data_IF_256022889040
#
_entry.id   IF_256022889040
#
_cell.length_a   1.000
_cell.length_b   1.000
_cell.length_c   1.000
_cell.angle_alpha   90.00
_cell.angle_beta   90.00
_cell.angle_gamma   90.00
#
_symmetry.space_group_name_H-M   'P 1'
#
loop_
_entity.id
_entity.type
_entity.pdbx_description
1 polymer ?
#
# COMPACT_ATOMS: atom_id res chain seq x y z
N UNK A 1 -22.80 -12.27 13.26
CA UNK A 1 -20.98 -11.98 13.39
C UNK A 1 -20.66 -10.77 13.19
N UNK A 2 -20.21 -9.91 14.03
CA UNK A 2 -19.72 -8.77 13.36
C UNK A 2 -18.57 -9.03 12.35
N UNK A 3 -18.88 -8.91 11.35
CA UNK A 3 -17.85 -8.50 10.06
C UNK A 3 -16.41 -8.11 10.40
N UNK A 4 -15.56 -9.24 10.84
CA UNK A 4 -14.21 -8.48 11.01
C UNK A 4 -13.66 -7.50 10.46
N UNK A 5 -13.27 -6.16 10.79
CA UNK A 5 -12.68 -5.25 9.34
C UNK A 5 -11.40 -5.24 9.52
N UNK A 6 -10.89 -5.47 8.12
CA UNK A 6 -9.57 -6.18 7.54
C UNK A 6 -8.48 -4.95 7.66
N UNK A 7 -8.82 -3.20 8.37
CA UNK A 7 -8.04 -2.43 8.81
C UNK A 7 -8.44 -2.03 10.13
N UNK A 8 -7.37 -2.21 11.07
CA UNK A 8 -7.84 -1.37 12.32
C UNK A 8 -6.85 0.35 12.05
N UNK A 9 -8.11 1.43 13.17
CA UNK A 9 -7.02 2.60 13.37
C UNK A 9 -6.94 3.13 14.51
N UNK A 10 -6.27 3.37 15.24
CA UNK A 10 -6.16 3.86 16.37
C UNK A 10 -4.89 4.78 16.47
N UNK A 11 -4.96 5.85 17.20
CA UNK A 11 -4.45 7.17 17.88
C UNK A 11 -3.70 6.87 18.98
N UNK A 12 -2.79 6.46 18.63
CA UNK A 12 -1.79 6.54 19.23
C UNK A 12 -0.88 7.34 20.56
N UNK A 13 -0.89 8.85 20.10
CA UNK A 13 -0.90 9.74 20.87
C UNK A 13 -1.51 10.93 20.10
N UNK A 14 -1.87 12.12 20.79
CA UNK A 14 -2.24 13.17 20.15
C UNK A 14 -2.14 13.69 18.89
N UNK A 15 -0.25 13.59 18.31
CA UNK A 15 -0.04 13.69 16.76
C UNK A 15 0.05 12.80 15.99
N UNK A 16 0.09 11.38 16.24
CA UNK A 16 0.25 10.33 15.74
C UNK A 16 -0.70 8.76 15.65
N UNK A 17 -1.16 8.60 14.50
CA UNK A 17 -2.08 7.46 14.22
C UNK A 17 -1.18 6.29 13.45
N UNK A 18 -2.30 5.12 13.88
CA UNK A 18 -1.47 4.21 13.00
C UNK A 18 -2.49 3.23 12.54
N UNK A 19 -2.58 2.82 11.45
CA UNK A 19 -3.56 1.97 10.29
C UNK A 19 -2.76 0.34 10.42
N UNK A 20 -3.15 -0.62 10.87
CA UNK A 20 -2.92 -1.61 11.00
C UNK A 20 -3.81 -2.63 9.79
N UNK A 21 -3.04 -3.22 9.05
CA UNK A 21 -3.98 -4.69 8.03
C UNK A 21 -4.09 -5.72 9.08
N UNK A 22 -5.47 -6.11 8.78
CA UNK A 22 -5.50 -7.36 9.58
C UNK A 22 -6.67 -8.33 8.82
N UNK A 23 -6.32 -8.36 7.18
CA UNK A 23 -6.93 -9.46 6.33
C UNK A 23 -6.12 -10.48 6.95
N UNK A 24 -6.55 -11.70 7.43
CA UNK A 24 -5.62 -13.00 7.27
C UNK A 24 -5.97 -13.78 6.13
N UNK A 25 -5.73 -14.42 5.50
CA UNK A 25 -4.18 -14.90 5.67
C UNK A 25 -2.60 -14.41 5.27
N UNK A 26 -3.13 -13.34 3.93
CA UNK A 26 -2.17 -12.99 3.71
C UNK A 26 -2.44 -11.70 3.41
N UNK A 27 -3.04 -10.90 4.07
CA UNK A 27 -3.43 -9.48 3.76
C UNK A 27 -3.61 -9.12 2.39
N UNK A 28 -4.61 -9.78 1.46
CA UNK A 28 -5.08 -9.47 0.59
C UNK A 28 -5.68 -7.67 0.21
N UNK A 29 -5.51 -7.28 -0.62
CA UNK A 29 -6.77 -6.22 -0.59
C UNK A 29 -8.24 -6.54 -1.34
N UNK A 30 -8.81 -5.68 -0.60
CA UNK A 30 -10.14 -6.25 -0.96
C UNK A 30 -11.40 -4.77 -1.19
N UNK A 31 -12.53 -5.37 -1.27
CA UNK A 31 -13.18 -4.04 -1.68
C UNK A 31 -13.62 -3.10 -0.37
N UNK A 32 -13.65 -3.73 1.02
CA UNK A 32 -13.82 -3.14 2.49
C UNK A 32 -12.20 -2.43 2.31
N UNK A 33 -11.25 -3.18 2.53
CA UNK A 33 -10.23 -2.30 2.50
C UNK A 33 -10.16 -0.99 1.42
N UNK A 34 -10.53 -1.19 0.61
CA UNK A 34 -9.83 0.75 0.18
C UNK A 34 -11.44 0.88 0.73
N UNK A 35 -11.93 0.84 0.93
CA UNK A 35 -13.36 1.87 1.71
C UNK A 35 -12.91 2.12 2.78
N UNK A 36 -12.77 1.27 3.42
CA UNK A 36 -12.08 1.55 5.12
C UNK A 36 -10.60 2.50 4.96
N UNK A 37 -9.78 2.10 4.39
CA UNK A 37 -9.04 2.99 4.14
C UNK A 37 -9.06 4.44 3.84
N UNK A 38 -9.71 4.65 2.51
CA UNK A 38 -10.13 5.72 1.86
C UNK A 38 -11.13 6.63 3.35
N UNK A 39 -12.04 5.81 3.96
CA UNK A 39 -12.37 6.94 5.03
C UNK A 39 -11.66 7.23 5.97
N UNK A 40 -10.83 6.38 6.59
CA UNK A 40 -9.37 6.95 7.54
C UNK A 40 -8.71 8.21 7.00
N UNK A 41 -8.37 8.05 5.57
CA UNK A 41 -7.50 8.94 5.27
C UNK A 41 -7.93 9.99 5.18
N UNK A 42 -9.61 10.34 4.60
CA UNK A 42 -10.31 11.26 4.51
C UNK A 42 -10.51 12.10 5.87
N UNK A 43 -11.01 10.92 6.71
CA UNK A 43 -10.92 11.71 8.50
C UNK A 43 -9.38 12.41 8.78
N UNK A 44 -8.74 11.54 8.66
CA UNK A 44 -7.13 11.93 8.81
C UNK A 44 -6.45 13.61 8.23
N UNK A 45 -7.14 13.77 7.08
CA UNK A 45 -6.72 15.64 6.24
C UNK A 45 -7.14 15.65 7.09
N UNK A 46 -8.72 16.06 8.11
CA UNK A 46 -9.15 17.59 8.27
C UNK A 46 -8.62 17.74 9.70
N UNK A 47 -8.05 16.22 10.67
CA UNK A 47 -7.34 16.34 11.82
C UNK A 47 -5.86 17.00 11.64
N UNK A 48 -5.82 18.41 11.89
CA UNK A 48 -4.91 19.32 12.08
C UNK A 48 -4.06 18.99 13.28
N UNK A 49 -4.36 18.36 13.98
CA UNK A 49 -3.24 17.59 15.09
C UNK A 49 -2.34 16.34 14.54
N UNK A 50 -2.54 15.84 13.89
CA UNK A 50 -2.20 14.58 13.23
C UNK A 50 -0.44 15.06 12.67
N UNK A 51 0.45 14.90 12.60
CA UNK A 51 1.63 14.89 12.46
C UNK A 51 2.55 13.35 11.76
N UNK A 52 2.26 12.75 12.49
CA UNK A 52 2.36 11.34 11.91
C UNK A 52 1.64 10.25 11.57
N UNK A 53 1.56 9.22 10.46
CA UNK A 53 0.78 8.11 10.08
C UNK A 53 1.31 7.04 9.67
N UNK A 54 1.46 6.09 11.01
CA UNK A 54 2.27 4.76 10.50
C UNK A 54 1.15 3.64 10.43
N UNK A 55 1.96 3.26 9.21
CA UNK A 55 1.03 1.96 8.43
C UNK A 55 2.06 0.97 9.02
N UNK A 56 1.00 -0.25 9.58
CA UNK A 56 1.89 -1.50 9.61
C UNK A 56 0.81 -2.72 9.54
N UNK A 57 1.29 -3.82 9.96
CA UNK A 57 0.55 -5.10 9.81
C UNK A 57 0.70 -6.11 10.58
N UNK A 58 -0.65 -6.65 11.16
CA UNK A 58 -0.86 -7.41 12.37
C UNK A 58 -0.81 -8.99 11.70
N UNK A 59 -0.62 -9.11 10.41
CA UNK A 59 -0.55 -10.48 9.78
C UNK A 59 1.27 -10.92 9.53
N UNK A 60 1.10 -11.97 10.44
CA UNK A 60 2.63 -12.55 9.83
C UNK A 60 2.97 -12.67 8.70
N UNK A 61 4.35 -12.06 8.45
CA UNK A 61 5.00 -12.57 7.00
C UNK A 61 4.60 -11.80 5.70
N UNK A 62 3.51 -10.62 5.99
CA UNK A 62 2.75 -9.69 5.30
C UNK A 62 2.31 -8.66 5.64
N UNK A 63 2.84 -7.64 5.13
CA UNK A 63 2.81 -6.06 5.69
C UNK A 63 0.92 -5.88 4.87
N UNK A 64 1.33 -6.08 3.45
CA UNK A 64 -0.20 -6.27 2.24
C UNK A 64 0.11 -6.14 0.88
N UNK A 65 -0.55 -7.09 0.34
CA UNK A 65 -0.68 -8.09 -0.67
C UNK A 65 -1.44 -7.24 -2.10
N UNK A 66 -0.99 -8.05 -2.91
CA UNK A 66 -2.27 -7.82 -4.01
C UNK A 66 -3.67 -7.57 -3.99
N UNK A 67 -3.92 -7.23 -4.44
CA UNK A 67 -5.43 -7.33 -4.90
C UNK A 67 -6.07 -8.21 -4.84
N UNK A 68 -7.34 -8.92 -4.49
CA UNK A 68 -8.17 -10.16 -4.01
C UNK A 68 -8.66 -10.39 -5.84
N UNK A 69 -8.33 -10.70 -6.89
CA UNK A 69 -8.58 -11.15 -7.75
C UNK A 69 -9.60 -11.65 -8.60
N UNK A 70 -9.99 -12.47 -6.83
CA UNK A 70 -11.42 -13.47 -7.34
C UNK A 70 -12.89 -12.50 -6.67
N UNK A 71 -12.40 -11.30 -5.92
CA UNK A 71 -13.11 -10.43 -5.49
C UNK A 71 -13.72 -9.16 -6.03
N UNK A 72 -12.96 -9.21 -7.34
CA UNK A 72 -12.54 -7.64 -8.38
C UNK A 72 -13.86 -7.40 -8.70
N UNK A 73 -15.39 -7.61 -8.41
CA UNK A 73 -16.50 -7.48 -8.92
C UNK A 73 -16.94 -6.28 -7.24
N UNK A 74 -16.30 -7.00 -6.28
CA UNK A 74 -16.66 -6.18 -4.93
C UNK A 74 -15.60 -4.84 -4.38
N UNK A 75 -14.98 -4.30 -5.25
CA UNK A 75 -14.45 -2.98 -5.32
C UNK A 75 -15.25 -1.93 -5.59
N UNK A 76 -14.86 -1.15 -5.47
CA UNK A 76 -15.91 0.36 -5.69
C UNK A 76 -15.22 0.82 -6.85
N UNK A 77 -16.42 1.30 -7.31
CA UNK A 77 -16.10 2.09 -9.09
C UNK A 77 -15.96 3.33 -8.73
N UNK A 78 -15.44 4.19 -9.50
CA UNK A 78 -15.03 5.45 -9.43
C UNK A 78 -16.53 6.08 -9.45
N UNK A 79 -16.75 7.20 -8.83
CA UNK A 79 -18.71 7.91 -9.07
C UNK A 79 -19.07 8.45 -10.06
N UNK A 80 -17.87 8.86 -11.17
CA UNK A 80 -18.58 9.11 -12.28
C UNK A 80 -17.59 8.88 -13.45
N UNK A 81 -17.60 9.06 -14.98
CA UNK A 81 -16.76 8.52 -15.71
C UNK A 81 -15.47 9.13 -15.77
N UNK A 82 -15.56 10.47 -15.30
CA UNK A 82 -14.31 11.49 -15.13
C UNK A 82 -13.40 11.33 -13.90
N UNK A 83 -13.91 10.34 -12.93
CA UNK A 83 -13.41 10.17 -11.86
C UNK A 83 -11.94 9.36 -11.95
N UNK A 84 -10.99 9.58 -11.34
CA UNK A 84 -10.29 8.31 -10.67
C UNK A 84 -10.84 6.66 -10.25
N UNK A 85 -10.15 5.75 -10.69
CA UNK A 85 -10.55 4.66 -9.77
C UNK A 85 -10.25 5.28 -8.30
N UNK A 86 -11.10 4.99 -7.37
CA UNK A 86 -10.71 4.83 -6.10
C UNK A 86 -10.01 4.34 -5.30
N UNK A 87 -9.15 3.72 -5.73
CA UNK A 87 -7.61 3.11 -6.01
C UNK A 87 -6.61 4.30 -5.58
N UNK A 88 -6.62 4.72 -6.88
CA UNK A 88 -5.93 5.46 -7.54
C UNK A 88 -5.64 7.19 -7.22
N UNK A 89 -7.41 7.63 -6.74
CA UNK A 89 -7.45 8.49 -5.75
C UNK A 89 -6.92 8.38 -4.85
N UNK A 90 -7.10 7.21 -4.30
CA UNK A 90 -6.82 7.12 -2.59
C UNK A 90 -5.17 7.24 -2.23
N UNK A 91 -4.13 6.55 -2.89
CA UNK A 91 -2.75 6.44 -3.52
C UNK A 91 -2.22 8.07 -3.33
N UNK A 92 -3.14 8.74 -4.07
CA UNK A 92 -3.02 10.14 -4.22
C UNK A 92 -3.11 11.13 -3.06
N UNK A 93 -4.21 10.84 -2.37
CA UNK A 93 -4.83 11.88 -1.25
C UNK A 93 -3.44 11.90 -0.08
N UNK A 94 -2.72 9.76 -0.50
CA UNK A 94 -1.69 9.48 0.82
C UNK A 94 -0.63 10.69 0.54
N UNK A 95 -0.18 10.45 -1.00
CA UNK A 95 1.18 10.99 -1.23
C UNK A 95 0.96 12.62 -1.25
N UNK A 96 0.04 13.32 -0.87
CA UNK A 96 -0.09 14.78 -0.80
C UNK A 96 -0.85 14.78 0.60
N UNK A 97 -0.84 14.33 1.75
CA UNK A 97 -1.01 14.32 3.19
C UNK A 97 -0.49 15.27 3.96
N UNK A 98 -1.24 16.28 4.89
CA UNK A 98 -0.57 17.10 5.32
C UNK A 98 0.36 16.96 6.41
N UNK A 99 0.26 15.62 6.79
CA UNK A 99 1.66 14.53 7.57
C UNK A 99 2.57 13.56 7.46
N UNK A 100 2.89 13.43 8.33
CA UNK A 100 3.99 12.13 7.30
C UNK A 100 4.41 11.14 7.72
N UNK A 101 3.66 10.19 6.54
CA UNK A 101 3.40 8.16 6.14
C UNK A 101 5.05 7.91 6.44
N UNK A 102 4.45 6.83 7.04
CA UNK A 102 5.77 6.00 7.13
C UNK A 102 4.96 4.37 7.79
N UNK A 103 5.83 3.45 6.22
CA UNK A 103 5.08 2.17 6.38
C UNK A 103 6.82 1.42 7.25
N UNK A 104 6.05 0.47 8.60
CA UNK A 104 6.65 -0.55 9.16
C UNK A 104 6.63 -1.84 8.50
N UNK A 105 7.74 -2.62 7.51
CA UNK A 105 7.25 -3.66 6.53
C UNK A 105 8.25 -4.84 6.98
N UNK A 106 7.58 -5.64 7.97
CA UNK A 106 7.60 -6.92 8.27
C UNK A 106 7.44 -8.12 7.35
N UNK A 107 6.93 -7.94 5.99
CA UNK A 107 6.83 -9.25 5.53
C UNK A 107 6.60 -8.69 3.77
N UNK A 108 6.12 -9.82 3.09
CA UNK A 108 5.58 -9.38 1.39
C UNK A 108 4.28 -8.18 1.39
N UNK A 109 5.00 -7.15 0.58
CA UNK A 109 5.03 -6.37 0.38
C UNK A 109 4.65 -6.03 -1.37
N UNK A 110 3.67 -6.79 -1.63
CA UNK A 110 3.37 -6.42 -3.57
C UNK A 110 2.37 -6.03 -3.97
N UNK A 111 2.22 -5.73 -5.51
CA UNK A 111 1.16 -5.19 -6.11
C UNK A 111 0.65 -4.22 -5.77
N UNK A 112 -0.57 -3.79 -5.16
CA UNK A 112 -1.12 -2.66 -4.59
C UNK A 112 -0.42 -2.45 -3.55
N UNK A 113 -0.25 -3.73 -2.33
CA UNK A 113 0.66 -3.15 -1.01
C UNK A 113 1.84 -2.29 -1.29
N UNK A 114 2.74 -2.91 -2.30
CA UNK A 114 4.03 -2.02 -2.92
C UNK A 114 3.67 -0.73 -3.51
N UNK A 115 2.54 -0.72 -4.00
CA UNK A 115 2.21 0.40 -5.11
C UNK A 115 1.92 1.53 -3.48
N UNK A 116 1.27 1.20 -2.71
CA UNK A 116 0.98 1.74 -1.59
C UNK A 116 2.21 2.34 -0.41
N UNK A 117 3.28 1.29 -0.43
CA UNK A 117 4.35 2.12 0.09
C UNK A 117 5.10 2.60 -0.50
N UNK A 118 5.01 2.31 -2.08
CA UNK A 118 5.55 3.81 -2.62
C UNK A 118 5.01 4.64 -2.15
N UNK A 119 3.99 5.04 -2.30
CA UNK A 119 2.58 6.34 -1.84
C UNK A 119 3.42 6.88 -0.79
N UNK A 120 3.67 6.23 0.34
CA UNK A 120 4.08 7.00 1.59
C UNK A 120 5.88 7.16 1.84
N UNK A 121 5.27 8.46 2.25
CA UNK A 121 7.11 9.07 2.46
C UNK A 121 8.39 8.49 3.08
N UNK A 122 7.98 7.75 3.80
CA UNK A 122 9.13 6.85 4.31
C UNK A 122 8.63 4.90 4.92
N UNK A 123 9.79 4.32 4.81
CA UNK A 123 9.36 2.71 4.62
C UNK A 123 10.95 2.24 5.47
N UNK A 124 10.08 1.69 6.62
CA UNK A 124 11.60 0.61 7.28
C UNK A 124 10.87 -0.35 7.04
N UNK A 125 11.58 -1.12 6.98
CA UNK A 125 12.00 -2.75 5.99
C UNK A 125 12.40 -3.96 6.97
N UNK A 126 11.92 -4.82 7.45
CA UNK A 126 12.69 -5.81 8.25
C UNK A 126 13.97 -6.32 6.97
N UNK A 127 15.31 -6.54 7.51
CA UNK A 127 15.86 -6.94 7.28
C UNK A 127 15.99 -8.61 6.48
N UNK A 128 14.94 -9.12 7.45
CA UNK A 128 14.80 -10.78 7.04
C UNK A 128 13.90 -11.44 7.22
N UNK A 129 12.47 -10.38 6.92
CA UNK A 129 11.26 -10.53 6.45
C UNK A 129 10.27 -10.13 5.08
N UNK A 130 11.30 -8.57 5.16
CA UNK A 130 10.34 -7.47 4.00
C UNK A 130 11.05 -8.33 2.44
N UNK A 131 10.41 -8.75 1.81
CA UNK A 131 10.08 -8.56 0.15
C UNK A 131 9.24 -7.84 -0.22
N UNK A 132 9.88 -7.57 -1.65
CA UNK A 132 9.37 -6.41 -1.86
C UNK A 132 8.84 -6.70 -3.48
N UNK A 133 7.89 -7.13 -4.48
CA UNK A 133 7.40 -7.05 -5.76
C UNK A 133 6.03 -6.20 -6.44
N UNK A 134 6.23 -6.58 -7.78
CA UNK A 134 5.17 -6.46 -9.15
C UNK A 134 5.13 -7.34 -9.49
N UNK A 135 3.76 -7.43 -9.53
CA UNK A 135 3.49 -9.12 -9.63
C UNK A 135 2.75 -9.31 -10.75
N UNK A 136 1.69 -7.71 -11.50
CA UNK A 136 0.83 -7.78 -11.93
C UNK A 136 0.98 -8.23 -13.38
N UNK A 137 1.88 -8.50 -14.27
CA UNK A 137 2.32 -8.56 -15.76
C UNK A 137 2.29 -10.25 -15.57
N UNK A 138 3.11 -10.82 -14.81
CA UNK A 138 2.47 -12.34 -14.58
C UNK A 138 1.52 -13.21 -14.22
N UNK A 139 0.11 -11.75 -14.16
CA UNK A 139 -0.95 -12.36 -14.01
C UNK A 139 -1.62 -11.61 -15.49
N UNK A 140 -1.10 -10.90 -15.82
CA UNK A 140 -1.11 -10.10 -17.44
C UNK A 140 -2.34 -8.72 -17.08
N UNK A 141 -1.81 -8.21 -15.92
CA UNK A 141 -2.48 -6.23 -15.61
C UNK A 141 -1.38 -5.62 -15.70
N UNK A 142 -1.70 -4.49 -15.34
CA UNK A 142 -0.98 -3.26 -15.45
C UNK A 142 -0.80 -3.20 -13.58
N UNK A 143 0.44 -2.84 -13.39
CA UNK A 143 0.50 -1.63 -11.62
C UNK A 143 -0.28 -0.64 -11.84
N UNK A 144 -1.42 -0.32 -12.04
CA UNK A 144 -2.20 1.11 -12.26
C UNK A 144 -2.76 1.49 -11.12
N UNK A 145 -2.05 1.22 -10.04
CA UNK A 145 -2.10 2.15 -8.87
C UNK A 145 -1.14 3.14 -8.29
N UNK A 146 -0.05 3.36 -9.25
CA UNK A 146 1.01 3.84 -9.38
C UNK A 146 2.64 3.20 -9.50
N UNK A 147 2.66 1.93 -9.31
CA UNK A 147 3.43 1.46 -9.70
C UNK A 147 5.00 1.82 -10.86
N UNK A 148 4.08 2.35 -11.69
CA UNK A 148 4.44 2.42 -13.08
C UNK A 148 4.80 4.25 -13.16
N UNK A 149 4.89 4.42 -12.17
CA UNK A 149 4.74 5.79 -12.33
C UNK A 149 6.08 6.52 -11.23
N UNK A 150 5.52 5.08 -9.79
CA UNK A 150 6.88 5.49 -8.74
C UNK A 150 7.84 4.51 -8.84
N UNK A 151 7.39 3.21 -9.04
CA UNK A 151 9.06 2.82 -9.01
C UNK A 151 10.10 3.14 -9.78
N UNK A 152 10.03 4.29 -11.08
CA UNK A 152 11.10 4.13 -11.61
C UNK A 152 11.57 5.47 -11.24
N UNK A 153 11.12 6.49 -10.51
CA UNK A 153 11.52 7.25 -9.78
C UNK A 153 12.05 7.17 -8.46
N UNK A 154 12.00 6.25 -7.87
CA UNK A 154 12.60 5.66 -6.70
C UNK A 154 14.18 5.03 -7.05
N UNK A 155 13.79 3.87 -8.06
CA UNK A 155 14.93 2.85 -8.09
C UNK A 155 15.66 3.27 -9.59
N UNK A 156 15.06 4.23 -10.56
CA UNK A 156 15.57 4.20 -11.99
C UNK A 156 15.17 3.45 -12.81
N UNK A 157 14.92 3.78 -14.00
CA UNK A 157 13.98 3.37 -14.90
C UNK A 157 14.34 1.87 -14.84
N UNK A 158 15.74 1.34 -15.35
CA UNK A 158 16.40 -0.05 -15.41
C UNK A 158 15.86 -0.97 -14.82
N UNK A 159 16.12 -0.76 -13.52
CA UNK A 159 15.64 -1.77 -12.21
C UNK A 159 14.04 -1.82 -12.37
N UNK A 160 13.42 -0.92 -12.88
CA UNK A 160 11.93 -0.59 -12.49
C UNK A 160 11.20 -1.58 -13.44
N UNK A 161 11.57 -1.52 -14.99
CA UNK A 161 11.77 -2.37 -15.87
C UNK A 161 11.46 -3.95 -15.97
N UNK A 162 12.94 -4.18 -14.79
CA UNK A 162 13.45 -5.58 -14.28
C UNK A 162 12.18 -5.97 -13.22
N UNK A 163 11.77 -4.88 -12.32
CA UNK A 163 10.79 -6.02 -11.43
C UNK A 163 9.53 -5.90 -12.13
N UNK A 164 9.24 -4.84 -12.66
CA UNK A 164 7.90 -4.95 -13.36
C UNK A 164 7.69 -6.15 -14.18
N UNK A 165 8.54 -6.18 -15.47
CA UNK A 165 8.29 -7.09 -16.54
C UNK A 165 8.61 -8.54 -15.81
N UNK A 166 9.46 -8.55 -15.20
CA UNK A 166 9.90 -9.92 -14.48
C UNK A 166 8.73 -10.54 -13.46
N UNK A 167 8.18 -9.91 -12.99
CA UNK A 167 7.07 -9.90 -11.95
C UNK A 167 7.87 -11.05 -10.50
N UNK A 168 9.07 -10.45 -9.95
CA UNK A 168 10.12 -11.12 -9.54
C UNK A 168 9.99 -10.82 -7.92
N UNK A 169 9.56 -11.07 -7.29
CA UNK A 169 10.36 -11.23 -5.30
C UNK A 169 11.70 -10.27 -5.44
N UNK A 170 11.74 -9.71 -4.24
CA UNK A 170 13.12 -8.86 -4.30
C UNK A 170 13.01 -8.65 -2.35
N UNK A 171 14.43 -8.92 -1.87
CA UNK A 171 14.99 -8.63 -0.67
C UNK A 171 15.05 -7.41 -0.10
N UNK A 172 15.15 -7.08 1.57
CA UNK A 172 15.21 -5.48 1.58
C UNK A 172 16.77 -5.20 1.25
N UNK A 173 17.41 -5.98 1.52
CA UNK A 173 18.65 -5.54 1.02
C UNK A 173 19.00 -5.14 -0.48
N UNK A 174 18.56 -5.54 -1.61
CA UNK A 174 18.28 -5.39 -2.65
C UNK A 174 17.53 -3.80 -3.08
N UNK A 175 16.44 -3.98 -2.57
CA UNK A 175 15.59 -2.79 -2.68
C UNK A 175 16.35 -1.89 -1.88
N UNK A 176 16.72 -1.88 -0.87
CA UNK A 176 17.38 -0.29 -0.18
C UNK A 176 18.81 -0.30 -1.23
N UNK A 177 19.41 -1.29 -1.51
CA UNK A 177 20.57 -0.70 -3.33
C UNK A 177 20.06 0.10 -3.91
N UNK A 178 18.92 -0.34 -4.50
CA UNK A 178 18.22 0.40 -5.54
C UNK A 178 17.67 1.84 -5.64
N UNK A 179 17.49 2.08 -4.30
CA UNK A 179 16.64 2.93 -3.96
C UNK A 179 17.41 4.17 -3.45
N UNK A 180 18.88 3.85 -3.04
CA UNK A 180 20.40 5.33 -2.77
C UNK A 180 20.53 4.66 -1.45
#
# INVERSE_FOLDING_TARGET
>A
MTEQSTIRYERTSPQVARITFDNPPVNLIVGETVLRLAAIIDELADDLDIQVVVFDSAVPDFFSNHFDLAAAADFPAPAGDDELPVWTDLVLKISKAPYVTIATIRGRTRGGGNELALALDLRYASREHAIFGQPEVGSGLLSGGGGTERLPRTIGRDRALEVILTSADYDADTAQRWAG
#
